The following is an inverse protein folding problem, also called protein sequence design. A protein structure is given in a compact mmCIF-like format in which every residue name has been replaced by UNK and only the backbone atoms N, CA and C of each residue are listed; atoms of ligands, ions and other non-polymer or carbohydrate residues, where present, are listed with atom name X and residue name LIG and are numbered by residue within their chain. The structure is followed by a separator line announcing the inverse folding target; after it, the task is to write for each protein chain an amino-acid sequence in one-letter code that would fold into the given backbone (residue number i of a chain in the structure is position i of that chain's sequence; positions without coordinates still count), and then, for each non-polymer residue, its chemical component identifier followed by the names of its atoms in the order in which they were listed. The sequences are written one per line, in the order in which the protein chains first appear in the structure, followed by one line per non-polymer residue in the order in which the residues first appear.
data_IF_858580002748
#
_entry.id   IF_858580002748
#
_cell.length_a   1.000
_cell.length_b   1.000
_cell.length_c   1.000
_cell.angle_alpha   90.00
_cell.angle_beta   90.00
_cell.angle_gamma   90.00
#
_symmetry.space_group_name_H-M   'P 1'
#
loop_
_entity.id
_entity.type
_entity.pdbx_description
1 polymer ?
#
# COMPACT_ATOMS: atom_id res chain seq x y z
N UNK A 1 17.25 -14.13 -15.75
CA UNK A 1 17.49 -13.53 -15.24
C UNK A 1 16.05 -12.48 -15.02
N UNK A 2 15.63 -12.79 -13.46
CA UNK A 2 14.22 -12.48 -13.41
C UNK A 2 14.16 -11.49 -12.40
N UNK A 3 13.98 -9.85 -12.99
CA UNK A 3 14.16 -9.06 -12.34
C UNK A 3 12.40 -8.41 -11.57
N UNK A 4 13.15 -8.56 -9.85
CA UNK A 4 12.11 -8.83 -9.11
C UNK A 4 11.21 -7.34 -9.28
N UNK A 5 10.37 -6.82 -9.67
CA UNK A 5 9.36 -5.57 -9.65
C UNK A 5 9.18 -5.74 -8.33
N UNK A 6 10.00 -4.91 -7.20
CA UNK A 6 10.01 -4.09 -6.04
C UNK A 6 8.57 -3.28 -5.95
N UNK A 7 7.30 -4.09 -5.32
CA UNK A 7 6.10 -3.25 -5.11
C UNK A 7 6.53 -2.14 -4.26
N UNK A 8 6.45 -0.97 -4.78
CA UNK A 8 7.03 0.64 -4.54
C UNK A 8 5.60 1.02 -3.26
N UNK A 9 4.70 0.10 -3.47
CA UNK A 9 3.03 0.77 -3.03
C UNK A 9 3.10 0.34 -1.55
N UNK A 10 3.72 -0.10 -0.94
CA UNK A 10 3.70 -0.56 0.70
C UNK A 10 4.48 -0.56 1.81
N UNK A 11 4.36 0.69 1.58
CA UNK A 11 5.49 1.71 3.20
C UNK A 11 4.68 2.62 3.98
N UNK A 12 2.99 2.11 3.95
CA UNK A 12 2.18 2.89 4.67
C UNK A 12 1.55 1.81 5.77
N UNK A 13 1.78 0.58 6.08
CA UNK A 13 1.50 -0.61 6.93
C UNK A 13 2.69 -0.30 8.04
N UNK A 14 3.64 0.41 8.36
CA UNK A 14 4.45 0.21 9.39
C UNK A 14 4.51 0.91 10.90
N UNK A 15 3.22 1.71 10.82
CA UNK A 15 2.94 2.55 11.83
C UNK A 15 1.60 2.35 12.60
N UNK A 16 0.56 1.45 12.68
CA UNK A 16 -0.02 1.48 13.22
C UNK A 16 -0.01 0.54 14.18
N UNK A 17 -0.36 1.16 15.25
CA UNK A 17 -0.11 0.39 16.78
C UNK A 17 -1.47 -0.20 16.53
N UNK A 18 -1.32 -1.39 17.31
CA UNK A 18 -2.69 -2.57 17.37
C UNK A 18 -3.41 -1.48 18.80
N UNK A 19 -4.64 -0.80 18.17
CA UNK A 19 -5.49 -0.82 19.19
C UNK A 19 -6.38 -1.62 19.13
N UNK A 20 -6.38 -2.73 20.36
CA UNK A 20 -7.12 -3.53 20.54
C UNK A 20 -8.56 -3.05 21.60
N UNK A 21 -9.28 -2.31 19.84
CA UNK A 21 -10.77 -2.13 20.79
C UNK A 21 -11.76 -3.19 21.33
N UNK A 22 -11.16 -3.83 20.97
CA UNK A 22 -12.28 -5.32 20.90
C UNK A 22 -11.55 -6.59 21.39
N UNK A 23 -11.45 -7.08 22.46
CA UNK A 23 -10.78 -8.68 22.04
C UNK A 23 -11.72 -10.02 21.63
N UNK A 24 -12.64 -9.97 21.66
CA UNK A 24 -13.86 -10.57 21.35
C UNK A 24 -13.64 -11.49 19.72
N UNK A 25 -12.67 -10.62 18.66
CA UNK A 25 -12.44 -11.29 17.46
C UNK A 25 -10.90 -11.24 16.71
N UNK A 26 -10.32 -12.29 16.88
CA UNK A 26 -9.04 -12.33 16.57
C UNK A 26 -9.18 -13.27 15.12
N UNK A 27 -8.42 -12.63 14.27
CA UNK A 27 -8.55 -13.41 12.73
C UNK A 27 -7.21 -14.04 12.47
N UNK A 28 -6.84 -14.90 12.07
CA UNK A 28 -5.74 -15.47 11.53
C UNK A 28 -5.00 -15.11 9.94
N UNK A 29 -3.71 -14.33 10.36
CA UNK A 29 -3.17 -13.46 9.50
C UNK A 29 -2.10 -14.63 8.66
N UNK A 30 -1.39 -15.08 9.32
CA UNK A 30 -0.48 -15.99 9.23
C UNK A 30 -0.23 -17.56 10.29
N UNK A 31 -0.22 -18.97 9.08
CA UNK A 31 -0.25 -19.86 10.06
C UNK A 31 1.40 -20.22 9.04
N UNK A 32 1.87 -21.07 10.08
CA UNK A 32 3.30 -22.08 9.66
C UNK A 32 3.28 -23.14 10.29
N UNK A 33 3.76 -24.47 10.15
CA UNK A 33 4.13 -25.55 10.73
C UNK A 33 5.97 -25.80 10.79
N UNK A 34 6.25 -25.96 12.16
CA UNK A 34 7.74 -25.72 12.61
C UNK A 34 8.28 -27.13 11.47
N UNK A 35 9.17 -27.14 10.63
CA UNK A 35 9.69 -28.26 10.56
C UNK A 35 10.21 -28.85 11.39
N UNK A 36 10.01 -30.60 11.12
CA UNK A 36 10.70 -31.54 11.97
C UNK A 36 11.85 -31.56 11.82
N UNK A 37 12.82 -31.33 11.01
CA UNK A 37 14.71 -30.60 11.42
C UNK A 37 14.75 -29.66 12.33
N UNK A 38 13.62 -28.68 12.60
CA UNK A 38 14.06 -27.19 12.75
C UNK A 38 14.77 -27.53 14.12
N UNK A 39 15.89 -26.88 14.27
CA UNK A 39 16.53 -26.74 15.79
C UNK A 39 15.62 -25.42 16.23
N UNK A 40 16.09 -25.37 17.28
CA UNK A 40 15.45 -24.52 18.44
C UNK A 40 15.59 -23.06 18.10
N UNK A 41 14.78 -21.81 17.46
CA UNK A 41 15.87 -20.66 17.57
C UNK A 41 14.18 -20.02 18.19
N UNK A 42 14.07 -18.69 18.71
CA UNK A 42 13.27 -18.11 19.13
C UNK A 42 11.89 -17.48 18.07
N UNK A 43 10.52 -17.48 18.62
CA UNK A 43 9.53 -17.51 17.69
C UNK A 43 9.96 -16.04 17.02
N UNK A 44 10.24 -14.96 17.69
CA UNK A 44 10.47 -13.73 17.13
C UNK A 44 11.46 -13.72 15.74
N UNK A 45 12.54 -14.51 15.83
CA UNK A 45 13.76 -15.21 14.61
C UNK A 45 13.18 -15.84 13.81
N UNK A 46 12.40 -16.84 14.20
CA UNK A 46 11.91 -17.97 13.40
C UNK A 46 10.98 -17.02 12.50
N UNK A 47 10.08 -15.92 12.81
CA UNK A 47 8.66 -15.37 12.24
C UNK A 47 9.16 -14.24 11.28
N UNK A 48 10.17 -13.82 11.83
CA UNK A 48 11.16 -12.92 10.97
C UNK A 48 11.49 -13.09 9.85
N UNK A 49 12.05 -14.24 9.45
CA UNK A 49 12.95 -14.96 7.96
C UNK A 49 11.61 -15.34 7.46
N UNK A 50 10.85 -15.23 7.81
CA UNK A 50 9.33 -16.25 7.35
C UNK A 50 8.04 -14.75 6.84
N UNK A 51 8.14 -13.74 7.53
CA UNK A 51 6.78 -12.60 7.39
C UNK A 51 7.95 -12.03 6.45
N UNK A 52 7.37 -11.33 5.35
CA UNK A 52 8.37 -10.57 4.58
C UNK A 52 8.54 -9.16 5.15
N UNK A 53 7.21 -8.74 5.68
CA UNK A 53 6.71 -7.32 5.69
C UNK A 53 6.80 -7.02 7.35
N UNK A 54 7.77 -7.69 8.25
CA UNK A 54 7.20 -7.33 9.65
C UNK A 54 8.65 -7.12 10.29
N UNK A 55 9.01 -6.19 10.99
CA UNK A 55 10.45 -6.31 11.83
C UNK A 55 10.53 -7.10 12.74
N UNK A 56 11.31 -7.69 13.51
CA UNK A 56 11.69 -8.15 14.28
C UNK A 56 10.48 -7.17 16.04
N UNK A 57 10.98 -6.05 16.11
CA UNK A 57 9.96 -5.18 17.12
C UNK A 57 8.61 -5.65 16.96
N UNK A 58 8.49 -5.82 15.77
CA UNK A 58 6.89 -5.77 15.91
C UNK A 58 6.66 -6.81 15.86
N UNK A 59 6.94 -8.06 15.03
CA UNK A 59 6.97 -8.77 16.39
C UNK A 59 6.59 -9.80 17.42
N UNK A 60 7.56 -8.70 18.41
CA UNK A 60 8.66 -8.83 19.81
C UNK A 60 6.98 -8.16 20.24
N UNK A 61 6.82 -7.17 19.73
CA UNK A 61 5.35 -6.35 20.24
C UNK A 61 3.62 -7.54 20.48
N UNK A 62 3.82 -7.49 18.95
CA UNK A 62 2.63 -8.68 18.61
C UNK A 62 2.36 -9.92 20.17
N UNK A 63 3.94 -10.58 19.97
CA UNK A 63 3.91 -12.09 21.33
C UNK A 63 3.46 -11.18 22.96
N UNK A 64 4.01 -9.81 23.03
CA UNK A 64 3.88 -9.51 24.01
C UNK A 64 2.30 -8.95 24.58
N UNK A 65 1.75 -8.71 23.31
CA UNK A 65 0.00 -8.61 23.32
C UNK A 65 -0.62 -9.58 23.04
N UNK A 66 0.17 -10.93 22.83
CA UNK A 66 -0.84 -12.06 22.55
C UNK A 66 -1.16 -12.61 21.60
N UNK A 67 -0.66 -11.82 20.74
CA UNK A 67 -1.21 -12.07 19.21
C UNK A 67 -0.10 -13.55 18.46
N UNK A 68 0.87 -13.94 19.24
CA UNK A 68 1.32 -15.01 18.60
C UNK A 68 1.29 -16.15 19.40
N UNK A 69 0.49 -17.28 18.64
CA UNK A 69 0.23 -18.27 19.56
C UNK A 69 1.31 -19.42 18.86
N UNK A 70 1.32 -20.57 19.33
CA UNK A 70 2.28 -21.90 19.49
C UNK A 70 1.11 -22.68 20.05
N UNK A 71 0.97 -24.00 18.73
CA UNK A 71 -0.35 -24.94 19.16
C UNK A 71 -1.89 -24.21 19.84
N UNK A 72 -2.02 -23.20 19.42
CA UNK A 72 -3.67 -22.43 19.67
C UNK A 72 -3.36 -21.52 21.18
N UNK A 73 -2.03 -21.76 21.90
CA UNK A 73 -1.75 -21.10 22.88
C UNK A 73 -0.72 -19.55 22.78
N UNK A 74 -1.21 -18.45 23.06
CA UNK A 74 -0.15 -17.58 22.93
C UNK A 74 1.25 -17.90 23.74
N UNK A 75 2.22 -17.07 23.43
CA UNK A 75 3.57 -17.55 23.60
C UNK A 75 4.40 -15.71 23.29
N UNK A 76 5.25 -15.95 24.34
CA UNK A 76 6.19 -15.01 24.49
C UNK A 76 7.14 -14.37 23.08
N UNK A 77 7.51 -13.94 22.67
CA UNK A 77 8.76 -13.61 21.83
C UNK A 77 10.01 -14.15 21.96
N UNK A 78 10.24 -14.61 23.19
CA UNK A 78 11.43 -15.57 23.65
C UNK A 78 10.88 -16.88 23.24
N UNK A 79 9.86 -17.32 22.95
CA UNK A 79 9.30 -18.72 23.02
C UNK A 79 10.24 -19.23 22.25
N UNK A 80 10.80 -20.50 22.41
CA UNK A 80 11.65 -21.72 21.33
C UNK A 80 10.83 -22.48 20.79
N UNK A 81 10.79 -22.29 19.50
CA UNK A 81 10.18 -23.06 18.47
C UNK A 81 10.44 -24.70 18.67
N UNK A 82 9.80 -25.52 18.72
CA UNK A 82 10.02 -26.90 18.60
C UNK A 82 9.46 -27.52 17.15
N UNK A 83 10.43 -28.99 16.91
CA UNK A 83 9.67 -29.51 15.68
C UNK A 83 8.09 -29.61 15.62
N UNK A 84 7.64 -29.73 14.51
CA UNK A 84 5.87 -29.57 14.31
C UNK A 84 4.78 -28.71 15.17
N UNK A 85 5.64 -27.71 15.98
CA UNK A 85 4.68 -26.65 16.76
C UNK A 85 3.96 -25.89 14.99
N UNK A 86 2.77 -25.71 15.55
CA UNK A 86 1.65 -24.97 14.87
C UNK A 86 1.67 -23.59 15.33
N UNK A 87 2.45 -22.57 14.75
CA UNK A 87 2.38 -21.17 14.35
C UNK A 87 1.60 -20.26 14.15
N UNK A 88 0.67 -19.37 14.69
CA UNK A 88 0.09 -18.63 14.37
C UNK A 88 -0.33 -17.35 14.72
N UNK A 89 -0.15 -15.88 13.79
CA UNK A 89 -0.11 -14.74 13.83
C UNK A 89 -1.63 -14.03 13.92
N UNK A 90 -2.20 -13.82 14.91
CA UNK A 90 -3.55 -13.51 15.08
C UNK A 90 -3.39 -12.02 15.10
N UNK A 91 -4.62 -11.25 14.32
CA UNK A 91 -4.93 -9.42 13.90
C UNK A 91 -6.46 -9.72 14.77
N UNK A 92 -6.36 -8.37 15.01
CA UNK A 92 -8.11 -7.86 15.59
C UNK A 92 -8.72 -7.31 14.09
N UNK A 93 -8.41 -7.79 13.70
CA UNK A 93 -9.01 -7.14 11.85
C UNK A 93 -8.77 -8.12 11.32
N UNK A 94 -9.98 -8.57 9.67
CA UNK A 94 -9.94 -10.31 8.99
C UNK A 94 -8.50 -9.93 8.33
N UNK A 95 -8.18 -10.72 7.35
CA UNK A 95 -7.31 -10.81 6.70
C UNK A 95 -7.72 -10.01 5.77
N UNK A 96 -7.43 -9.60 5.40
CA UNK A 96 -7.00 -8.85 4.26
C UNK A 96 -6.41 -9.44 2.73
N UNK A 97 -7.08 -9.86 1.91
CA UNK A 97 -7.00 -10.57 1.03
C UNK A 97 -6.75 -9.78 -0.22
N UNK A 98 -5.78 -8.82 -0.55
CA UNK A 98 -5.53 -7.97 -1.37
C UNK A 98 -6.56 -8.22 -2.91
N UNK A 99 -7.61 -9.11 -3.08
CA UNK A 99 -8.38 -9.09 -3.91
C UNK A 99 -9.12 -7.96 -4.07
N UNK A 100 -9.28 -6.91 -5.27
CA UNK A 100 -10.30 -6.01 -5.68
C UNK A 100 -11.34 -6.60 -5.49
N UNK A 101 -12.62 -6.25 -4.76
CA UNK A 101 -14.10 -6.33 -4.74
C UNK A 101 -14.65 -5.48 -5.81
N UNK A 102 -14.72 -6.17 -7.02
CA UNK A 102 -15.77 -4.81 -7.59
C UNK A 102 -16.96 -4.20 -7.30
N UNK A 103 -17.58 -3.09 -7.11
CA UNK A 103 -18.17 -2.33 -6.52
C UNK A 103 -19.07 -1.38 -7.64
N UNK A 104 -20.14 -1.88 -7.41
CA UNK A 104 -20.78 -0.70 -8.75
C UNK A 104 -20.46 0.89 -7.96
N UNK A 105 -19.89 1.88 -8.18
CA UNK A 105 -19.63 3.28 -7.74
C UNK A 105 -19.66 4.00 -9.14
N UNK A 106 -20.22 5.31 -8.96
CA UNK A 106 -20.34 5.90 -10.34
C UNK A 106 -18.99 5.99 -10.51
N UNK A 107 -18.52 6.26 -12.09
CA UNK A 107 -17.55 6.94 -12.21
C UNK A 107 -17.72 7.93 -13.30
N UNK A 108 -17.25 9.57 -13.30
CA UNK A 108 -16.95 10.19 -13.82
C UNK A 108 -15.96 10.24 -15.39
N UNK A 109 -16.48 9.29 -16.48
CA UNK A 109 -15.14 8.69 -17.00
C UNK A 109 -15.25 10.50 -18.24
N UNK A 110 -13.95 11.40 -17.98
CA UNK A 110 -13.92 12.18 -19.37
C UNK A 110 -13.52 11.80 -20.51
N UNK A 111 -13.06 10.62 -20.72
CA UNK A 111 -12.31 9.81 -22.20
C UNK A 111 -12.40 8.53 -22.27
N UNK A 112 -12.41 7.36 -22.92
CA UNK A 112 -12.33 6.35 -22.75
C UNK A 112 -12.28 5.89 -24.18
N UNK A 113 -11.15 5.15 -24.35
CA UNK A 113 -11.61 4.27 -25.53
C UNK A 113 -11.25 2.74 -25.68
N UNK A 114 -10.40 1.74 -26.60
CA UNK A 114 -10.47 0.07 -26.11
C UNK A 114 -8.87 0.22 -25.55
N UNK A 115 -7.84 1.49 -25.28
CA UNK A 115 -6.60 0.79 -24.16
C UNK A 115 -6.64 1.22 -23.07
N UNK A 116 -7.47 2.71 -23.18
CA UNK A 116 -7.24 3.38 -21.78
C UNK A 116 -8.53 4.24 -21.40
N UNK A 117 -8.62 4.75 -20.05
CA UNK A 117 -9.58 5.37 -19.59
C UNK A 117 -9.06 6.91 -18.82
N UNK A 118 -9.63 7.91 -18.86
CA UNK A 118 -9.33 8.75 -18.41
C UNK A 118 -10.48 9.22 -17.32
N UNK A 119 -10.54 9.45 -15.60
CA UNK A 119 -11.49 9.85 -14.93
C UNK A 119 -11.17 11.00 -14.34
N UNK A 120 -12.45 11.47 -13.84
CA UNK A 120 -12.28 13.00 -13.19
C UNK A 120 -12.66 12.43 -11.45
N UNK A 121 -11.97 11.97 -11.04
CA UNK A 121 -11.89 11.64 -9.50
C UNK A 121 -12.47 12.57 -8.65
N UNK A 122 -13.39 12.57 -8.08
CA UNK A 122 -13.95 13.79 -6.96
C UNK A 122 -12.77 13.47 -5.48
N UNK A 123 -12.88 14.46 -5.41
CA UNK A 123 -12.27 14.92 -3.96
C UNK A 123 -12.69 13.47 -3.10
N UNK A 124 -12.09 13.60 -1.91
CA UNK A 124 -12.80 12.36 -0.76
C UNK A 124 -12.51 10.82 -1.45
N UNK A 125 -12.37 10.70 -2.71
CA UNK A 125 -12.21 8.99 -2.94
C UNK A 125 -10.81 8.85 -2.87
N UNK A 126 -10.69 7.80 -2.27
CA UNK A 126 -9.20 7.00 -2.08
C UNK A 126 -9.00 6.34 -3.49
N UNK A 127 -7.83 6.35 -3.79
CA UNK A 127 -7.36 5.59 -5.36
C UNK A 127 -7.54 3.73 -4.85
N UNK A 128 -6.84 3.66 -4.24
CA UNK A 128 -6.47 2.34 -4.09
C UNK A 128 -6.58 1.82 -2.14
N UNK A 129 -6.77 1.00 -2.28
CA UNK A 129 -7.40 0.32 -0.63
C UNK A 129 -6.12 -0.02 -0.03
N UNK A 130 -6.63 0.53 1.50
CA UNK A 130 -5.05 0.47 2.13
C UNK A 130 -6.18 0.71 3.80
N UNK A 131 -4.47 0.93 5.07
CA UNK A 131 -5.37 0.99 5.79
C UNK A 131 -6.09 1.47 6.25
N UNK A 132 -7.50 1.23 7.21
CA UNK A 132 -8.94 1.68 7.30
C UNK A 132 -9.80 2.34 6.09
N UNK A 133 -9.17 1.82 5.03
CA UNK A 133 -10.25 2.40 3.83
C UNK A 133 -10.29 0.55 2.90
N UNK A 134 -10.70 -0.40 2.93
CA UNK A 134 -10.63 -1.39 2.01
C UNK A 134 -11.51 -1.52 1.27
N UNK A 135 -12.40 -0.76 0.91
CA UNK A 135 -13.51 -1.07 -0.01
C UNK A 135 -13.95 0.63 -0.20
N UNK A 136 -14.67 0.72 -1.33
CA UNK A 136 -15.43 2.07 -1.43
C UNK A 136 -14.50 3.05 -2.22
N UNK A 137 -13.48 2.30 -2.81
CA UNK A 137 -11.90 2.82 -3.45
C UNK A 137 -12.40 3.00 -4.89
N UNK A 138 -11.50 3.76 -5.77
CA UNK A 138 -11.40 4.09 -6.95
C UNK A 138 -11.36 2.46 -7.79
N UNK A 139 -10.33 1.91 -7.57
CA UNK A 139 -10.12 0.37 -8.30
C UNK A 139 -11.15 -0.33 -7.61
N UNK A 140 -11.67 -0.53 -6.55
CA UNK A 140 -12.99 -1.07 -6.37
C UNK A 140 -14.16 -0.55 -7.85
N UNK A 141 -14.40 0.89 -7.97
CA UNK A 141 -15.30 0.76 -9.19
C UNK A 141 -15.06 0.54 -10.78
N UNK A 142 -13.56 0.92 -11.01
CA UNK A 142 -12.70 0.41 -12.38
C UNK A 142 -13.56 -1.15 -12.45
N UNK A 143 -12.77 -1.78 -11.36
CA UNK A 143 -13.05 -3.04 -11.37
C UNK A 143 -14.49 -3.38 -11.49
N UNK A 144 -15.44 -2.91 -11.26
CA UNK A 144 -16.68 -2.81 -11.44
C UNK A 144 -16.94 -2.74 -13.44
N UNK A 145 -16.33 -1.36 -13.65
CA UNK A 145 -16.28 -1.15 -14.96
C UNK A 145 -15.99 -2.27 -15.85
N UNK A 146 -14.88 -2.45 -15.57
CA UNK A 146 -14.45 -3.40 -16.59
C UNK A 146 -14.14 -4.64 -16.26
N UNK A 147 -16.13 -5.30 -15.56
CA UNK A 147 -15.40 -6.94 -15.17
C UNK A 147 -15.88 -7.32 -16.82
N UNK A 148 -16.16 -6.76 -17.56
CA UNK A 148 -17.37 -7.43 -18.88
C UNK A 148 -16.22 -7.27 -20.09
N UNK A 149 -15.06 -6.60 -19.67
CA UNK A 149 -13.75 -6.33 -20.56
C UNK A 149 -13.10 -7.56 -20.89
N UNK A 150 -13.02 -8.17 -22.00
CA UNK A 150 -12.07 -9.56 -22.23
C UNK A 150 -10.97 -8.83 -22.00
N UNK A 151 -10.47 -7.97 -22.08
CA UNK A 151 -8.76 -8.15 -21.85
C UNK A 151 -8.56 -7.53 -20.66
N UNK A 152 -9.16 -7.41 -20.11
CA UNK A 152 -9.18 -6.69 -18.25
C UNK A 152 -8.82 -8.29 -17.92
N UNK A 153 -7.84 -7.99 -17.17
CA UNK A 153 -7.18 -9.13 -15.75
C UNK A 153 -7.56 -8.76 -14.72
N UNK A 154 -8.23 -9.82 -14.23
CA UNK A 154 -9.05 -9.77 -12.65
C UNK A 154 -8.11 -10.05 -11.97
N UNK A 155 -6.76 -10.95 -12.13
CA UNK A 155 -6.14 -11.09 -11.12
C UNK A 155 -4.84 -9.17 -10.79
N UNK A 156 -4.75 -8.64 -11.81
CA UNK A 156 -4.01 -7.06 -11.45
C UNK A 156 -4.31 -6.83 -10.11
N UNK A 157 -3.75 -6.49 -9.16
CA UNK A 157 -3.73 -5.74 -8.35
C UNK A 157 -4.27 -4.54 -8.19
N UNK A 158 -3.80 -3.74 -9.02
CA UNK A 158 -3.61 -2.67 -9.30
C UNK A 158 -4.68 -2.06 -10.48
N UNK A 159 -5.65 -3.23 -11.21
CA UNK A 159 -6.73 -2.89 -12.29
C UNK A 159 -6.17 -1.52 -13.14
N UNK A 160 -5.49 -1.58 -13.52
CA UNK A 160 -5.09 -1.09 -14.42
C UNK A 160 -4.28 0.41 -14.29
N UNK A 161 -4.12 0.79 -12.63
CA UNK A 161 -3.97 1.71 -12.47
C UNK A 161 -2.29 2.09 -12.58
N UNK A 162 -1.59 3.33 -13.00
CA UNK A 162 -0.30 3.61 -13.39
C UNK A 162 0.36 4.83 -12.34
N UNK A 163 -0.23 5.60 -12.14
CA UNK A 163 -0.63 6.33 -11.09
C UNK A 163 -1.29 6.68 -9.71
N UNK A 164 -1.42 7.65 -8.96
CA UNK A 164 -2.12 8.22 -7.72
C UNK A 164 -2.65 9.59 -7.83
N UNK A 165 -3.61 10.12 -7.60
CA UNK A 165 -3.08 10.96 -6.96
C UNK A 165 -4.10 10.87 -5.03
N UNK A 166 -3.58 11.59 -4.21
CA UNK A 166 -4.31 11.62 -2.51
C UNK A 166 -6.07 11.72 -2.44
N UNK A 167 -6.03 11.43 -1.38
CA UNK A 167 -7.60 10.89 -0.97
C UNK A 167 -8.32 12.51 -1.38
N UNK A 168 -7.68 13.61 -0.45
CA UNK A 168 -8.31 14.76 -1.16
C UNK A 168 -7.92 16.03 -1.97
N UNK A 169 -7.07 14.93 -3.56
CA UNK A 169 -6.95 15.48 -4.31
C UNK A 169 -8.31 15.19 -5.69
N UNK A 170 -8.77 16.11 -5.88
CA UNK A 170 -9.69 15.85 -7.54
C UNK A 170 -9.04 15.89 -8.69
N UNK A 171 -9.69 15.66 -9.78
CA UNK A 171 -9.16 16.04 -11.23
C UNK A 171 -8.57 14.31 -11.68
N UNK A 172 -7.85 14.73 -12.62
CA UNK A 172 -7.75 13.36 -14.05
C UNK A 172 -6.67 12.29 -13.45
N UNK A 173 -7.18 11.52 -13.59
CA UNK A 173 -6.45 10.23 -13.65
C UNK A 173 -6.63 9.30 -14.78
N UNK A 174 -5.42 8.68 -15.15
CA UNK A 174 -5.47 7.62 -16.49
C UNK A 174 -5.56 6.33 -15.87
N UNK A 175 -6.24 5.96 -16.51
CA UNK A 175 -6.27 3.94 -16.61
C UNK A 175 -6.17 3.45 -17.76
N UNK A 176 -5.36 2.10 -16.97
CA UNK A 176 -5.14 1.62 -19.01
C UNK A 176 -5.72 0.05 -18.40
N UNK A 177 -6.41 -0.35 -20.10
CA UNK A 177 -7.40 -1.44 -19.95
C UNK A 177 -6.74 -2.28 -20.64
N UNK A 178 -5.41 -2.71 -20.90
CA UNK A 178 -4.96 -3.36 -21.44
C UNK A 178 -3.45 -3.49 -20.84
N UNK A 179 -2.60 -4.71 -20.60
CA UNK A 179 -1.57 -4.50 -20.39
C UNK A 179 -0.13 -4.57 -20.92
N UNK A 180 -0.39 -3.77 -22.21
CA UNK A 180 0.54 -3.02 -23.10
C UNK A 180 0.29 -1.31 -22.92
N UNK A 181 -1.26 -1.06 -22.96
CA UNK A 181 -1.19 0.45 -22.23
C UNK A 181 -0.78 0.10 -20.80
N UNK A 182 -0.71 -0.41 -19.96
CA UNK A 182 -0.47 -0.23 -18.61
C UNK A 182 0.85 -0.41 -18.80
N UNK A 183 1.73 -0.88 -19.50
CA UNK A 183 3.38 -0.94 -19.54
C UNK A 183 3.81 0.19 -20.16
N UNK A 184 3.53 1.12 -21.40
CA UNK A 184 3.65 2.02 -21.90
C UNK A 184 3.61 3.21 -21.30
N UNK A 185 2.17 3.20 -20.22
CA UNK A 185 1.96 4.42 -19.58
C UNK A 185 2.69 4.45 -17.98
N UNK A 186 3.17 3.02 -17.82
CA UNK A 186 3.89 2.89 -16.72
C UNK A 186 5.57 3.30 -17.11
N UNK A 187 5.76 3.23 -18.37
CA UNK A 187 7.38 3.43 -18.44
C UNK A 187 7.15 5.33 -18.93
N UNK A 188 6.13 6.13 -19.22
CA UNK A 188 5.90 7.65 -19.41
C UNK A 188 5.56 8.10 -17.32
N UNK A 189 5.12 7.49 -16.29
CA UNK A 189 5.15 8.03 -15.42
C UNK A 189 6.79 7.66 -14.74
N UNK A 190 7.17 6.58 -14.87
CA UNK A 190 8.32 5.90 -14.17
C UNK A 190 9.84 7.09 -14.83
N UNK A 191 9.46 7.46 -16.57
CA UNK A 191 10.55 8.27 -16.83
C UNK A 191 10.19 9.52 -16.62
N UNK A 192 9.18 10.04 -15.90
CA UNK A 192 8.96 11.54 -15.48
C UNK A 192 8.47 12.08 -17.28
N UNK A 193 7.77 11.42 -17.80
CA UNK A 193 7.85 12.22 -19.35
C UNK A 193 6.20 12.81 -19.11
N UNK A 194 5.65 12.40 -18.34
CA UNK A 194 4.08 13.14 -18.75
C UNK A 194 3.96 14.37 -17.93
N UNK A 195 3.27 15.22 -18.96
CA UNK A 195 3.14 16.74 -18.17
C UNK A 195 1.87 16.40 -17.34
N UNK A 196 2.19 16.92 -16.17
CA UNK A 196 1.41 17.12 -14.85
C UNK A 196 1.23 18.70 -14.69
N UNK A 197 -0.43 19.36 -14.26
CA UNK A 197 -0.56 20.46 -14.04
C UNK A 197 -1.37 20.33 -13.04
N UNK A 198 -1.26 21.15 -11.48
CA UNK A 198 -2.36 20.97 -10.73
C UNK A 198 -2.75 22.29 -10.19
N UNK A 199 -3.87 22.79 -10.14
CA UNK A 199 -4.23 24.17 -8.93
C UNK A 199 -4.31 23.47 -7.50
N UNK A 200 -3.17 24.81 -6.74
CA UNK A 200 -3.73 24.60 -5.45
C UNK A 200 -4.02 25.84 -4.69
N UNK A 201 -4.42 25.59 -3.68
CA UNK A 201 -4.99 26.69 -2.74
C UNK A 201 -3.88 26.59 -1.27
N UNK A 202 -2.80 27.85 -1.22
CA UNK A 202 -2.06 27.75 -0.72
C UNK A 202 -2.19 28.86 0.97
N UNK A 203 -1.64 28.57 1.87
CA UNK A 203 -1.50 29.56 2.52
C UNK A 203 -0.65 30.85 2.69
N UNK A 204 -0.87 32.11 3.02
CA UNK A 204 -0.24 32.84 2.78
C UNK A 204 0.19 33.52 1.25
N UNK A 205 1.29 34.69 1.30
CA UNK A 205 1.51 35.10 -0.14
C UNK A 205 2.74 34.42 -0.58
N UNK A 206 2.48 34.10 -1.84
CA UNK A 206 4.07 33.58 -2.67
C UNK A 206 4.64 34.67 -3.25
N UNK A 207 5.88 34.72 -3.25
CA UNK A 207 6.66 36.32 -2.89
C UNK A 207 7.01 36.30 -4.54
N UNK A 208 6.81 35.39 -5.09
CA UNK A 208 7.52 35.29 -6.78
C UNK A 208 6.05 34.45 -7.66
N UNK A 209 6.09 35.59 -8.83
CA UNK A 209 4.36 34.96 -9.75
C UNK A 209 5.18 33.27 -10.41
N UNK A 210 6.77 32.86 -10.26
CA UNK A 210 6.89 32.16 -10.36
C UNK A 210 8.16 31.77 -9.99
N UNK A 211 8.33 30.34 -10.00
CA UNK A 211 9.33 29.23 -9.24
C UNK A 211 9.76 28.12 -9.08
N UNK A 212 10.63 27.34 -8.56
CA UNK A 212 10.98 26.01 -8.45
C UNK A 212 11.12 25.86 -7.22
N UNK A 213 10.63 24.73 -6.07
CA UNK A 213 10.93 24.18 -5.12
C UNK A 213 11.05 22.96 -5.46
N UNK A 214 13.02 22.46 -5.00
CA UNK A 214 12.81 21.16 -4.99
C UNK A 214 13.62 20.79 -3.77
N UNK A 215 14.11 19.66 -3.44
CA UNK A 215 14.72 18.59 -2.45
C UNK A 215 13.57 17.20 -2.33
N UNK A 216 14.50 16.30 -1.30
CA UNK A 216 14.11 14.85 -1.17
C UNK A 216 12.62 15.03 -0.11
N UNK A 217 12.06 14.32 -0.48
CA UNK A 217 10.64 13.93 0.38
C UNK A 217 10.78 12.72 0.62
N UNK A 218 10.58 12.50 2.14
CA UNK A 218 10.28 11.17 2.73
C UNK A 218 9.58 11.10 3.92
N UNK A 219 9.43 10.13 4.68
CA UNK A 219 8.78 10.12 5.95
C UNK A 219 9.78 10.96 6.92
N UNK A 220 8.85 11.91 7.38
CA UNK A 220 9.41 12.79 8.72
C UNK A 220 10.10 11.99 9.95
N UNK A 221 11.25 11.82 10.29
CA UNK A 221 12.10 11.00 11.48
C UNK A 221 11.11 11.08 12.91
N UNK A 222 10.47 12.13 12.75
CA UNK A 222 10.02 12.23 14.70
C UNK A 222 8.55 12.38 14.07
N UNK A 223 7.86 11.99 13.19
CA UNK A 223 6.79 11.79 13.15
C UNK A 223 6.51 10.63 11.64
N UNK A 224 6.33 9.52 11.93
CA UNK A 224 6.24 9.14 10.33
C UNK A 224 4.98 9.09 9.99
N UNK A 225 4.14 9.53 10.59
CA UNK A 225 2.55 9.68 9.81
C UNK A 225 2.52 11.23 8.72
N UNK A 226 3.57 11.70 9.02
CA UNK A 226 3.97 12.92 7.60
C UNK A 226 5.06 13.00 7.25
N UNK A 227 5.25 12.96 6.07
CA UNK A 227 6.04 13.41 4.61
C UNK A 227 6.64 14.94 5.34
N UNK A 228 8.03 14.34 4.76
CA UNK A 228 8.79 15.64 5.29
C UNK A 228 10.04 16.19 4.09
N UNK A 229 10.37 17.19 4.21
CA UNK A 229 11.48 17.19 3.38
C UNK A 229 12.82 17.26 4.19
N UNK A 230 13.58 16.33 3.80
CA UNK A 230 14.65 15.74 4.32
C UNK A 230 15.94 16.73 4.00
N UNK A 231 16.74 16.74 4.97
CA UNK A 231 18.09 17.24 4.67
C UNK A 231 19.47 16.80 4.13
N UNK A 232 19.64 15.51 4.02
CA UNK A 232 19.93 14.65 4.05
C UNK A 232 19.74 13.88 2.35
N UNK A 233 20.88 14.01 1.39
CA UNK A 233 20.69 13.74 0.03
C UNK A 233 20.48 12.50 -0.16
N UNK A 234 21.04 11.57 0.69
CA UNK A 234 20.85 10.06 0.66
C UNK A 234 19.58 9.40 1.26
N UNK A 235 18.66 10.82 1.60
CA UNK A 235 17.79 9.86 2.38
C UNK A 235 15.89 10.94 1.39
N UNK A 236 14.86 9.46 1.11
CA UNK A 236 13.73 9.92 0.45
C UNK A 236 14.25 9.92 -1.14
N UNK A 237 12.64 10.46 -1.45
CA UNK A 237 12.93 10.92 -2.98
C UNK A 237 13.00 12.33 -3.42
N UNK A 238 13.95 12.38 -4.54
CA UNK A 238 14.26 13.91 -5.12
C UNK A 238 13.15 14.16 -5.97
N UNK A 239 12.30 15.37 -5.45
CA UNK A 239 11.24 15.91 -5.91
C UNK A 239 11.37 17.29 -6.90
N UNK A 240 11.02 17.62 -7.28
CA UNK A 240 11.11 18.88 -8.29
C UNK A 240 10.16 19.16 -8.71
N UNK A 241 9.11 20.52 -7.96
CA UNK A 241 7.80 21.06 -8.38
C UNK A 241 8.02 22.84 -8.95
N UNK A 242 7.96 23.12 -10.43
CA UNK A 242 7.48 24.23 -10.64
C UNK A 242 5.98 25.28 -10.54
N UNK A 243 6.48 26.55 -9.98
CA UNK A 243 5.04 27.16 -9.66
C UNK A 243 4.73 28.27 -10.79
N UNK A 244 3.80 28.56 -11.22
CA UNK A 244 3.65 30.22 -11.18
C UNK A 244 1.95 30.18 -11.35
#
# INVERSE_FOLDING_TARGET
MREEYVDELDDTLDDVEPVVDNPAELYEHFRVVVDKGQSQVRVDKYLFERLVISSRTRIQRAADAGLIMANGKPVKSSYKVKPCDVLTVMMDRPRYDNDIIPEDIPLDIVYEDEDLMVINKPDGLVVHPGCGNYHGTLVNAIAWHLKDNPKYDPNDPQVGLVHRIDKDTSGLLVVAKTPDAKTHLGLQFYNKTTKRKYNALVWGIVENDEGTVEGNIGRNPKDRMQMAVLSDPTQGKHAVTHYR
#
